data_IF_338729924135
#
_entry.id   IF_338729924135
#
_cell.length_a   1.000
_cell.length_b   1.000
_cell.length_c   1.000
_cell.angle_alpha   90.00
_cell.angle_beta   90.00
_cell.angle_gamma   90.00
#
_symmetry.space_group_name_H-M   'P 1'
#
loop_
_entity.id
_entity.type
_entity.pdbx_description
1 polymer ?
#
# COMPACT_ATOMS: atom_id res chain seq x y z
N UNK A 1 30.84 -18.06 4.27
CA UNK A 1 29.25 -17.88 4.09
C UNK A 1 28.82 -16.79 4.91
N UNK A 2 28.32 -15.89 4.03
CA UNK A 2 27.30 -14.87 4.73
C UNK A 2 26.30 -15.03 5.66
N UNK A 3 25.61 -15.71 5.92
CA UNK A 3 24.44 -16.20 6.42
C UNK A 3 23.75 -14.92 6.26
N UNK A 4 23.23 -14.12 5.52
CA UNK A 4 22.04 -13.67 5.73
C UNK A 4 20.86 -13.74 5.92
N UNK A 5 21.08 -13.85 7.30
CA UNK A 5 19.27 -13.86 8.14
C UNK A 5 18.76 -12.47 7.87
N UNK A 6 17.76 -12.79 6.73
CA UNK A 6 17.04 -11.80 5.93
C UNK A 6 15.66 -11.72 7.56
N UNK A 7 15.70 -10.73 8.25
CA UNK A 7 14.71 -10.91 9.45
C UNK A 7 13.23 -11.01 8.91
N UNK A 8 12.51 -11.76 10.04
CA UNK A 8 11.17 -12.18 9.67
C UNK A 8 10.45 -11.37 9.37
N UNK A 9 10.24 -11.14 7.57
CA UNK A 9 9.86 -9.86 7.26
C UNK A 9 8.04 -9.95 7.13
N UNK A 10 7.39 -10.26 8.25
CA UNK A 10 6.09 -9.91 7.72
C UNK A 10 5.38 -8.83 7.88
N UNK A 11 5.82 -7.84 6.30
CA UNK A 11 5.65 -6.44 5.99
C UNK A 11 4.28 -6.54 4.75
N UNK A 12 3.50 -5.88 5.00
CA UNK A 12 2.58 -5.62 3.37
C UNK A 12 2.94 -4.90 3.00
N UNK A 13 3.13 -5.65 1.62
CA UNK A 13 4.01 -4.99 0.07
C UNK A 13 2.87 -4.25 -0.65
N UNK A 14 3.33 -3.10 -0.78
CA UNK A 14 3.41 -2.23 -1.70
C UNK A 14 4.19 -1.68 -2.50
N UNK A 15 4.41 -2.48 -4.21
CA UNK A 15 4.87 -2.47 -5.20
C UNK A 15 4.65 -1.28 -6.42
N UNK A 16 5.50 -0.31 -6.97
CA UNK A 16 5.47 0.50 -7.99
C UNK A 16 6.37 0.27 -9.27
N UNK A 17 6.01 0.25 -10.60
CA UNK A 17 6.54 0.10 -12.00
C UNK A 17 5.97 1.28 -12.78
N UNK A 18 6.75 1.73 -13.05
CA UNK A 18 6.70 2.70 -14.15
C UNK A 18 7.63 2.48 -15.35
N UNK A 19 6.63 2.27 -16.33
CA UNK A 19 7.36 1.47 -17.83
C UNK A 19 6.84 1.82 -18.93
N UNK A 20 7.23 2.43 -20.23
CA UNK A 20 6.29 3.16 -21.25
C UNK A 20 5.37 4.14 -21.13
N UNK A 21 5.82 5.16 -20.36
CA UNK A 21 4.38 6.46 -19.74
C UNK A 21 3.56 6.02 -19.16
N UNK A 22 3.33 4.45 -18.54
CA UNK A 22 2.33 3.80 -18.09
C UNK A 22 2.91 3.58 -16.09
N UNK A 23 1.97 3.85 -15.73
CA UNK A 23 2.49 3.20 -13.86
C UNK A 23 1.36 2.25 -13.69
N UNK A 24 1.90 1.17 -12.53
CA UNK A 24 1.77 0.34 -12.34
C UNK A 24 1.75 -0.07 -10.87
N UNK A 25 0.84 0.40 -9.77
CA UNK A 25 0.85 0.14 -8.32
C UNK A 25 0.06 -1.04 -8.19
N UNK A 26 0.74 -1.93 -7.19
CA UNK A 26 0.00 -3.26 -7.00
C UNK A 26 0.38 -3.64 -5.36
N UNK A 27 -0.20 -4.66 -4.84
CA UNK A 27 0.06 -4.78 -3.57
C UNK A 27 -1.13 -6.02 -2.73
N UNK A 28 -0.37 -6.62 -1.55
CA UNK A 28 -1.13 -7.77 -1.23
C UNK A 28 -2.01 -7.77 -0.44
N UNK A 29 -3.10 -8.60 -0.22
CA UNK A 29 -4.16 -8.52 0.81
C UNK A 29 -4.26 -8.75 1.99
N UNK A 30 -3.19 -9.02 2.81
CA UNK A 30 -2.66 -9.29 4.10
C UNK A 30 -3.40 -8.04 4.85
N UNK A 31 -3.54 -8.83 6.13
CA UNK A 31 -4.03 -7.55 6.80
C UNK A 31 -3.32 -8.94 8.45
N UNK A 32 -2.38 -7.95 9.06
CA UNK A 32 -1.72 -8.92 10.18
C UNK A 32 -2.25 -8.46 11.81
N UNK A 33 -2.35 -8.74 12.82
CA UNK A 33 -2.13 -8.91 14.10
C UNK A 33 -0.56 -8.90 14.81
N UNK A 34 0.31 -8.24 14.62
CA UNK A 34 1.06 -8.89 15.37
C UNK A 34 1.88 -9.94 14.46
N UNK A 35 2.15 -11.56 14.42
CA UNK A 35 2.54 -12.23 13.43
C UNK A 35 1.52 -13.11 12.44
N UNK A 36 0.32 -12.86 13.15
CA UNK A 36 -0.99 -13.87 12.56
C UNK A 36 -1.76 -13.02 11.32
N UNK A 37 -1.67 -14.01 10.42
CA UNK A 37 -2.89 -13.04 9.18
C UNK A 37 -4.00 -13.39 9.71
N UNK A 38 -4.93 -11.93 9.73
CA UNK A 38 -6.37 -12.01 10.26
C UNK A 38 -7.65 -12.13 9.05
N UNK A 39 -7.04 -11.76 7.81
CA UNK A 39 -7.67 -11.50 7.00
C UNK A 39 -6.63 -11.19 5.33
N UNK A 40 -7.02 -11.95 4.59
CA UNK A 40 -6.32 -11.76 3.20
C UNK A 40 -7.00 -10.87 1.88
N UNK A 41 -7.90 -10.45 2.01
CA UNK A 41 -8.36 -9.79 0.86
C UNK A 41 -8.64 -8.24 1.00
N UNK A 42 -7.72 -7.57 2.35
CA UNK A 42 -7.87 -6.10 2.06
C UNK A 42 -7.30 -5.68 0.44
N UNK A 43 -8.03 -4.58 0.31
CA UNK A 43 -7.45 -3.55 -0.93
C UNK A 43 -6.92 -2.24 -0.49
N UNK A 44 -5.29 -2.56 -0.31
CA UNK A 44 -4.33 -1.71 -0.20
C UNK A 44 -3.70 -0.86 -1.14
N UNK A 45 -4.58 -0.52 -2.72
CA UNK A 45 -4.36 0.00 -3.68
C UNK A 45 -5.64 0.72 -3.43
N UNK A 46 -5.40 1.78 -4.42
CA UNK A 46 -6.60 2.48 -4.56
C UNK A 46 -6.93 3.87 -5.50
N UNK A 47 -7.64 3.68 -6.10
CA UNK A 47 -7.54 4.66 -6.85
C UNK A 47 -8.41 6.35 -6.68
N UNK A 48 -8.01 7.34 -7.01
CA UNK A 48 -8.54 8.36 -6.48
C UNK A 48 -8.48 9.37 -7.67
N UNK A 49 -9.70 10.13 -7.79
CA UNK A 49 -9.76 11.02 -8.61
C UNK A 49 -10.13 12.72 -8.16
N UNK A 50 -9.06 13.02 -7.02
CA UNK A 50 -9.34 14.53 -6.54
C UNK A 50 -8.89 15.62 -7.66
N UNK A 51 -9.97 16.76 -7.58
CA UNK A 51 -9.78 17.95 -8.33
C UNK A 51 -10.27 16.89 -9.96
N UNK A 52 -10.70 16.15 -10.32
CA UNK A 52 -10.58 15.41 -11.78
C UNK A 52 -9.21 14.75 -12.33
N UNK A 53 -8.09 14.80 -11.26
CA UNK A 53 -6.81 14.03 -11.37
C UNK A 53 -6.92 12.65 -11.37
N UNK A 54 -6.33 11.97 -12.29
CA UNK A 54 -6.39 10.32 -11.98
C UNK A 54 -5.56 10.30 -11.16
N UNK A 55 -5.40 9.71 -9.68
CA UNK A 55 -3.70 9.09 -8.74
C UNK A 55 -4.49 7.39 -8.44
N UNK A 56 -3.24 7.34 -8.56
CA UNK A 56 -2.85 5.62 -7.78
C UNK A 56 -2.48 5.83 -6.33
N UNK A 57 -3.01 5.61 -5.50
CA UNK A 57 -2.48 5.10 -4.12
C UNK A 57 -2.01 4.02 -3.67
N UNK A 58 -0.87 3.72 -3.28
CA UNK A 58 -1.05 2.44 -2.45
C UNK A 58 -0.45 2.76 -0.91
N UNK A 59 -1.17 1.78 0.33
CA UNK A 59 -0.79 1.65 1.71
C UNK A 59 0.08 0.53 2.37
N UNK A 60 0.84 0.57 2.89
CA UNK A 60 1.74 -0.36 3.45
C UNK A 60 1.73 0.43 5.39
N UNK A 61 1.48 -1.01 5.96
CA UNK A 61 1.66 -0.36 7.46
C UNK A 61 -0.16 -0.41 8.36
N UNK A 62 -0.28 -0.05 9.35
CA UNK A 62 -1.00 0.11 9.99
C UNK A 62 -2.55 0.65 9.01
N UNK A 63 -3.25 -0.37 9.46
CA UNK A 63 -4.61 -0.04 8.29
C UNK A 63 -5.25 1.65 8.68
N UNK A 64 -5.18 1.57 10.60
CA UNK A 64 -5.79 2.80 10.92
C UNK A 64 -5.16 4.13 10.21
N UNK A 65 -3.79 4.22 10.29
CA UNK A 65 -3.01 5.26 9.91
C UNK A 65 -3.26 5.90 8.14
N UNK A 66 -3.72 4.15 7.60
CA UNK A 66 -3.98 4.28 5.94
C UNK A 66 -4.52 5.02 5.70
N UNK A 67 -6.20 4.80 6.58
CA UNK A 67 -7.41 5.66 5.57
C UNK A 67 -6.94 6.89 6.31
N UNK A 68 -6.90 7.54 7.02
CA UNK A 68 -6.41 8.74 7.57
C UNK A 68 -5.40 9.88 6.86
N UNK A 69 -4.51 8.91 6.20
CA UNK A 69 -3.56 9.93 5.35
C UNK A 69 -3.81 9.71 4.18
N UNK A 70 -5.09 8.57 3.88
CA UNK A 70 -5.11 8.45 2.25
C UNK A 70 -6.70 10.62 2.27
N UNK A 71 -7.13 10.13 3.09
CA UNK A 71 -8.16 11.31 3.06
C UNK A 71 -7.36 12.99 3.46
N UNK A 72 -6.22 13.01 3.96
CA UNK A 72 -5.29 13.89 4.11
C UNK A 72 -4.71 14.45 2.98
N UNK A 73 -4.59 13.15 2.23
CA UNK A 73 -4.18 13.22 0.90
C UNK A 73 -4.48 13.97 -0.31
N UNK A 74 -5.92 13.21 -0.11
CA UNK A 74 -7.46 13.89 -1.42
C UNK A 74 -7.57 15.19 -0.95
N UNK A 75 -7.58 15.52 0.69
CA UNK A 75 -8.03 17.17 0.77
C UNK A 75 -6.56 18.00 0.64
N UNK A 76 -5.61 17.46 0.42
CA UNK A 76 -4.39 18.40 -0.25
C UNK A 76 -4.71 18.28 -1.73
N UNK A 77 -5.49 17.82 -2.56
CA UNK A 77 -5.48 17.49 -3.89
C UNK A 77 -6.57 17.87 -4.87
N UNK A 78 -7.94 18.56 -3.89
CA UNK A 78 -8.51 19.46 -3.90
C UNK A 78 -7.72 20.69 -4.25
#
# INVERSE_FOLDING_TARGET
>A
MTETSFPGWHGTTIIGVKKNGKVVVAGDGQVSLGQTVIKGTARKVRRLTPGGHEVVAGFAGSTADAFTLLERLEAKLE
#
